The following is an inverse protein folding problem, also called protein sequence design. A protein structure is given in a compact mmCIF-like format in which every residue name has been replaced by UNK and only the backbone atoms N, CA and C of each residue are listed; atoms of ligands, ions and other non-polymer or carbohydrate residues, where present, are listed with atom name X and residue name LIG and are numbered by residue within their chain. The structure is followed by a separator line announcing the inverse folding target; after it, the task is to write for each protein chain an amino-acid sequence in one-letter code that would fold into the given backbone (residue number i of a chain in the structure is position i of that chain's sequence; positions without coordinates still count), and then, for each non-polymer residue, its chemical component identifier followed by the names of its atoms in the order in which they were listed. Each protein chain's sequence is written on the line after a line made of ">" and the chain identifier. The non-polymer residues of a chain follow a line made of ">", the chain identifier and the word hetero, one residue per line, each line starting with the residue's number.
data_IF_954229198323
#
_entry.id   IF_954229198323
#
_cell.length_a   1.000
_cell.length_b   1.000
_cell.length_c   1.000
_cell.angle_alpha   90.00
_cell.angle_beta   90.00
_cell.angle_gamma   90.00
#
_symmetry.space_group_name_H-M   'P 1'
#
loop_
_entity.id
_entity.type
_entity.pdbx_description
1 polymer ?
#
# COMPACT_ATOMS: atom_id res chain seq x y z
N UNK A 1 9.39 12.48 -2.41
CA UNK A 1 8.72 12.94 -1.93
C UNK A 1 7.56 13.23 -3.02
N UNK A 2 8.00 14.60 -4.01
CA UNK A 2 7.31 15.47 -4.52
C UNK A 2 6.31 14.38 -5.37
N UNK A 3 6.79 13.67 -6.45
CA UNK A 3 6.30 12.82 -7.40
C UNK A 3 5.02 11.48 -7.12
N UNK A 4 5.25 11.32 -5.25
CA UNK A 4 4.49 10.63 -5.06
C UNK A 4 3.22 11.23 -4.09
N UNK A 5 3.34 12.45 -4.31
CA UNK A 5 2.16 13.00 -3.59
C UNK A 5 1.17 13.44 -4.81
N UNK A 6 1.82 13.77 -5.83
CA UNK A 6 0.95 13.95 -7.14
C UNK A 6 0.43 12.61 -8.03
N UNK A 7 0.99 11.22 -7.51
CA UNK A 7 0.72 10.76 -7.65
C UNK A 7 -0.41 9.91 -7.01
N UNK A 8 -0.49 10.20 -5.37
CA UNK A 8 -1.29 10.45 -4.33
C UNK A 8 -3.07 10.94 -4.56
N UNK A 9 -2.69 12.47 -5.34
CA UNK A 9 -3.85 13.58 -5.66
C UNK A 9 -4.59 12.43 -7.00
N UNK A 10 -3.77 12.01 -7.55
CA UNK A 10 -4.74 11.40 -8.63
C UNK A 10 -5.16 9.64 -7.91
N UNK A 11 -4.12 9.47 -6.99
CA UNK A 11 -5.34 7.94 -6.86
C UNK A 11 -6.61 8.47 -6.10
N UNK A 12 -6.61 8.99 -5.04
CA UNK A 12 -7.54 9.68 -4.53
C UNK A 12 -8.46 10.81 -4.33
N UNK A 13 -7.36 11.76 -3.79
CA UNK A 13 -7.72 13.04 -3.95
C UNK A 13 -6.63 13.77 -3.23
N UNK A 14 -6.55 15.57 -3.05
CA UNK A 14 -5.37 15.80 -2.31
C UNK A 14 -5.43 15.77 -0.65
N UNK A 15 -6.54 15.84 -0.15
CA UNK A 15 -6.45 15.65 1.51
C UNK A 15 -5.50 14.28 1.87
N UNK A 16 -5.92 12.94 0.77
CA UNK A 16 -4.95 11.64 0.90
C UNK A 16 -3.67 12.16 0.85
N UNK A 17 -3.35 12.83 -0.33
CA UNK A 17 -1.76 13.15 -0.40
C UNK A 17 -1.43 13.96 0.61
N UNK A 18 -2.22 14.54 1.36
CA UNK A 18 -1.63 15.93 1.95
C UNK A 18 -1.39 14.89 3.33
N UNK A 19 -2.07 14.04 3.64
CA UNK A 19 -1.96 12.81 4.89
C UNK A 19 -0.69 12.43 4.78
N UNK A 20 -0.11 11.80 3.70
CA UNK A 20 1.01 11.55 3.21
C UNK A 20 1.93 12.72 3.03
N UNK A 21 2.15 13.47 2.72
CA UNK A 21 3.13 14.53 3.51
C UNK A 21 3.30 14.93 4.66
N UNK A 22 2.27 15.13 5.26
CA UNK A 22 2.21 15.65 6.59
C UNK A 22 3.09 14.78 7.45
N UNK A 23 2.49 13.40 7.27
CA UNK A 23 3.37 12.07 8.25
C UNK A 23 4.96 12.45 7.73
N UNK A 24 5.16 12.26 6.68
CA UNK A 24 6.86 12.21 6.23
C UNK A 24 7.61 13.28 6.75
N UNK A 25 6.67 14.47 6.50
CA UNK A 25 7.43 15.78 7.10
C UNK A 25 7.46 15.73 8.83
N UNK A 26 6.31 15.30 9.61
CA UNK A 26 6.36 14.95 10.77
C UNK A 26 8.15 13.90 11.35
N UNK A 27 7.94 12.23 10.64
CA UNK A 27 8.79 11.95 10.73
C UNK A 27 10.51 12.50 10.47
N UNK A 28 10.89 13.40 9.33
CA UNK A 28 11.87 14.40 9.08
C UNK A 28 11.64 15.20 9.99
N UNK A 29 11.17 15.69 10.55
CA UNK A 29 11.48 16.61 11.53
C UNK A 29 11.87 15.90 12.93
N UNK A 30 11.35 14.88 13.45
CA UNK A 30 11.84 13.97 14.36
C UNK A 30 13.10 13.85 14.48
N UNK A 31 13.38 13.00 13.10
CA UNK A 31 14.88 12.13 12.88
C UNK A 31 15.76 13.31 13.01
N UNK A 32 15.69 14.55 12.34
CA UNK A 32 16.50 15.64 12.67
C UNK A 32 16.64 16.28 13.75
N UNK A 33 16.01 16.17 14.81
CA UNK A 33 16.00 16.46 16.22
C UNK A 33 16.73 15.32 16.96
N UNK A 34 16.72 14.18 16.58
CA UNK A 34 17.19 13.12 17.66
C UNK A 34 19.17 12.83 16.64
N UNK A 35 19.11 13.11 15.45
CA UNK A 35 20.60 13.23 14.83
C UNK A 35 20.69 14.40 14.41
N UNK A 36 22.15 14.48 14.30
CA UNK A 36 23.03 15.75 13.42
C UNK A 36 22.89 15.13 11.99
N UNK A 37 22.94 13.99 11.95
CA UNK A 37 23.07 13.53 10.23
C UNK A 37 22.23 12.09 10.39
N UNK A 38 21.14 12.04 9.00
CA UNK A 38 20.16 10.66 8.93
C UNK A 38 19.48 11.56 8.03
N UNK A 39 19.32 10.49 7.30
CA UNK A 39 17.57 10.44 6.58
C UNK A 39 16.99 9.48 5.89
N UNK A 40 17.49 7.92 6.61
CA UNK A 40 16.91 6.64 6.37
C UNK A 40 16.03 6.63 6.99
N UNK A 41 15.38 6.55 8.52
CA UNK A 41 14.09 6.93 8.81
C UNK A 41 12.79 7.20 7.85
N UNK A 42 13.38 8.31 7.18
CA UNK A 42 12.31 9.18 6.51
C UNK A 42 12.25 8.90 5.12
N UNK A 43 13.50 7.80 4.47
CA UNK A 43 13.49 7.25 2.90
C UNK A 43 12.83 6.38 3.07
N UNK A 44 13.02 5.24 4.58
CA UNK A 44 12.00 4.09 4.32
C UNK A 44 10.49 4.46 4.66
N UNK A 45 10.09 5.31 5.80
CA UNK A 45 8.90 6.03 5.52
C UNK A 45 8.20 6.30 4.66
N UNK A 46 9.01 7.41 3.75
CA UNK A 46 8.25 7.67 2.58
C UNK A 46 8.07 6.86 1.19
N UNK A 47 8.56 5.78 1.68
CA UNK A 47 8.53 4.78 0.81
C UNK A 47 7.72 3.75 0.80
N UNK A 48 7.68 3.28 2.29
CA UNK A 48 6.71 2.01 2.86
C UNK A 48 5.29 2.90 2.99
N UNK A 49 5.52 3.91 3.34
CA UNK A 49 4.02 4.51 3.65
C UNK A 49 3.29 4.63 2.34
N UNK A 50 4.12 4.98 1.24
CA UNK A 50 3.58 5.53 0.40
C UNK A 50 2.76 3.91 -0.70
N UNK A 51 4.14 2.90 -0.54
CA UNK A 51 3.54 1.41 -0.65
C UNK A 51 2.22 1.04 -0.58
N UNK A 52 1.77 1.13 0.95
CA UNK A 52 0.76 0.83 2.06
C UNK A 52 -0.59 1.46 1.69
N UNK A 53 -0.19 2.99 1.10
CA UNK A 53 -1.59 3.94 0.56
C UNK A 53 -1.66 3.63 -0.82
N UNK A 54 -1.13 2.94 -1.18
CA UNK A 54 -1.31 2.54 -2.94
C UNK A 54 -1.73 1.42 -3.33
N UNK A 55 -2.53 0.78 -2.32
CA UNK A 55 -3.17 -0.58 -2.45
C UNK A 55 -3.77 -0.57 -3.77
N UNK A 56 -3.79 -1.80 -4.26
CA UNK A 56 -4.84 -2.02 -5.89
C UNK A 56 -6.05 -2.74 -5.61
N UNK A 57 -6.62 -1.87 -5.36
CA UNK A 57 -8.56 -1.92 -5.34
C UNK A 57 -8.95 -2.02 -6.76
N UNK A 58 -10.35 -1.64 -6.85
CA UNK A 58 -10.85 -1.85 -8.19
C UNK A 58 -10.98 -0.40 -8.47
N UNK A 59 -11.03 0.62 -7.93
CA UNK A 59 -10.62 1.74 -8.41
C UNK A 59 -9.39 1.82 -9.20
N UNK A 60 -8.31 1.89 -8.27
CA UNK A 60 -6.61 1.85 -8.98
C UNK A 60 -6.71 1.14 -9.95
N UNK A 61 -7.23 -0.24 -10.32
CA UNK A 61 -7.43 -1.12 -11.50
C UNK A 61 -8.19 0.02 -12.77
N UNK A 62 -9.38 -0.05 -12.23
CA UNK A 62 -10.16 1.08 -13.60
C UNK A 62 -9.14 2.39 -13.35
N UNK A 63 -8.48 2.99 -13.33
CA UNK A 63 -7.75 4.64 -13.55
C UNK A 63 -6.66 3.96 -13.88
N UNK A 64 -6.18 2.85 -13.46
CA UNK A 64 -4.87 2.36 -14.58
C UNK A 64 -4.77 2.25 -16.20
N UNK A 65 -6.22 1.57 -16.51
CA UNK A 65 -6.82 1.54 -17.42
C UNK A 65 -7.21 2.55 -17.90
N UNK A 66 -7.66 3.63 -17.94
CA UNK A 66 -8.37 4.95 -18.54
C UNK A 66 -7.55 5.95 -18.14
N UNK A 67 -6.48 6.46 -17.36
CA UNK A 67 -6.31 7.39 -17.13
C UNK A 67 -4.90 7.44 -17.42
N UNK A 68 -3.99 6.26 -17.70
CA UNK A 68 -2.42 6.15 -17.68
C UNK A 68 -2.38 6.18 -19.50
N UNK A 69 -2.55 6.23 -19.85
CA UNK A 69 -2.66 6.15 -21.60
C UNK A 69 -2.46 4.86 -21.85
N UNK A 70 -3.12 4.19 -21.30
CA UNK A 70 -2.67 2.00 -21.53
C UNK A 70 -3.19 2.11 -23.22
N UNK A 71 -4.40 3.10 -23.38
CA UNK A 71 -4.99 2.51 -24.61
C UNK A 71 -3.61 2.99 -26.33
N UNK A 72 -3.01 4.18 -25.63
CA UNK A 72 -2.23 4.85 -26.79
C UNK A 72 -1.27 3.81 -26.58
N UNK A 73 -1.14 3.01 -25.90
CA UNK A 73 0.13 2.15 -25.87
C UNK A 73 -0.06 1.24 -26.43
N UNK A 74 -1.45 0.42 -26.13
CA UNK A 74 -2.00 -0.52 -27.00
C UNK A 74 -2.22 -0.34 -28.31
N UNK A 75 -2.54 1.07 -29.22
CA UNK A 75 -2.81 1.19 -30.09
C UNK A 75 -1.29 1.49 -30.96
N UNK A 76 -0.19 1.67 -30.49
CA UNK A 76 1.17 1.55 -30.67
C UNK A 76 1.78 0.26 -31.18
N UNK A 77 1.36 -0.68 -30.26
CA UNK A 77 2.08 -2.02 -29.97
C UNK A 77 1.55 -3.11 -31.01
N UNK A 78 0.08 -2.99 -31.61
CA UNK A 78 -0.67 -3.49 -32.50
C UNK A 78 -1.17 -2.64 -33.70
N UNK A 79 -1.34 -3.31 -35.13
CA UNK A 79 -1.59 -2.68 -36.18
C UNK A 79 -2.95 -3.56 -36.63
N UNK A 80 -3.69 -2.82 -37.51
CA UNK A 80 -4.99 -3.21 -37.71
C UNK A 80 -6.35 -3.34 -36.98
N UNK A 81 -7.13 -4.01 -36.90
CA UNK A 81 -8.46 -4.17 -36.22
C UNK A 81 -8.59 -5.07 -34.90
N UNK A 82 -8.37 -4.80 -34.00
CA UNK A 82 -8.37 -5.61 -32.59
C UNK A 82 -8.87 -6.06 -31.54
N UNK A 83 -9.33 -6.48 -31.01
CA UNK A 83 -10.66 -6.51 -29.90
C UNK A 83 -9.79 -7.18 -27.91
N UNK A 84 -10.27 -6.03 -27.34
CA UNK A 84 -9.43 -6.18 -26.04
C UNK A 84 -10.44 -7.18 -25.27
N UNK A 85 -9.74 -8.04 -24.36
CA UNK A 85 -11.07 -9.03 -23.80
C UNK A 85 -10.19 -9.20 -21.98
N UNK A 86 -10.86 -8.47 -21.20
CA UNK A 86 -10.40 -8.22 -19.80
C UNK A 86 -10.75 -9.84 -19.55
N UNK A 87 -10.11 -10.19 -18.56
CA UNK A 87 -9.67 -11.32 -17.39
C UNK A 87 -9.60 -10.85 -15.76
N UNK A 88 -11.02 -10.69 -15.55
CA UNK A 88 -11.07 -10.15 -14.06
C UNK A 88 -11.87 -11.25 -13.60
N UNK A 89 -11.32 -10.88 -12.17
CA UNK A 89 -12.71 -11.40 -11.15
C UNK A 89 -12.80 -10.80 -9.79
N UNK A 90 -13.87 -9.62 -10.30
CA UNK A 90 -14.02 -8.78 -9.48
C UNK A 90 -14.74 -9.34 -8.00
N UNK A 91 -14.64 -9.05 -7.35
CA UNK A 91 -15.03 -9.69 -5.85
C UNK A 91 -16.47 -9.66 -5.39
N UNK A 92 -17.24 -8.72 -6.26
CA UNK A 92 -18.61 -8.44 -6.02
C UNK A 92 -19.44 -9.77 -6.94
N UNK A 93 -19.08 -10.44 -8.48
CA UNK A 93 -19.56 -10.66 -9.25
C UNK A 93 -18.47 -12.04 -9.82
N UNK A 94 -17.61 -12.56 -9.23
CA UNK A 94 -16.93 -13.53 -9.21
C UNK A 94 -17.05 -14.60 -8.44
N UNK A 95 -17.37 -15.74 -9.09
CA UNK A 95 -17.70 -17.17 -8.29
C UNK A 95 -16.35 -17.58 -7.78
N UNK A 96 -16.56 -18.39 -6.59
CA UNK A 96 -15.19 -18.81 -5.70
C UNK A 96 -15.36 -20.66 -6.15
N UNK A 97 -13.94 -20.32 -6.50
CA UNK A 97 -13.68 -21.98 -6.95
C UNK A 97 -13.84 -22.67 -5.18
N UNK A 98 -14.65 -24.09 -5.48
CA UNK A 98 -15.04 -24.47 -3.86
C UNK A 98 -13.66 -25.25 -3.38
N UNK A 99 -12.78 -25.75 -4.62
CA UNK A 99 -11.59 -26.41 -4.08
C UNK A 99 -10.58 -25.55 -3.57
N UNK A 100 -10.32 -24.37 -4.53
CA UNK A 100 -8.94 -23.86 -4.11
C UNK A 100 -9.72 -22.25 -3.46
N UNK A 101 -10.78 -22.11 -3.48
CA UNK A 101 -11.49 -20.80 -2.46
C UNK A 101 -11.08 -19.36 -3.33
N UNK A 102 -10.43 -19.28 -4.58
CA UNK A 102 -9.88 -18.73 -5.29
C UNK A 102 -10.93 -18.15 -6.16
N UNK A 103 -11.50 -17.09 -6.48
CA UNK A 103 -11.91 -16.12 -7.31
C UNK A 103 -11.58 -16.38 -8.74
N UNK A 104 -12.74 -16.78 -9.08
CA UNK A 104 -12.60 -17.42 -11.11
C UNK A 104 -12.76 -15.93 -11.56
N UNK A 105 -11.54 -16.10 -12.47
CA UNK A 105 -11.41 -14.82 -13.72
C UNK A 105 -12.85 -15.32 -14.92
N UNK A 106 -13.50 -14.50 -15.21
CA UNK A 106 -14.42 -14.50 -16.34
C UNK A 106 -13.61 -13.38 -17.29
N UNK A 107 -14.00 -13.85 -18.64
CA UNK A 107 -13.59 -12.88 -19.59
C UNK A 107 -14.67 -12.10 -19.87
N UNK A 108 -14.52 -10.82 -20.51
CA UNK A 108 -15.29 -9.65 -20.01
C UNK A 108 -14.79 -9.12 -21.85
N UNK A 109 -16.14 -8.09 -22.37
CA UNK A 109 -15.65 -7.79 -23.84
C UNK A 109 -15.09 -6.12 -23.25
N UNK A 110 -15.27 -5.41 -25.00
CA UNK A 110 -14.93 -4.10 -24.36
C UNK A 110 -15.56 -2.76 -24.01
N UNK A 111 -16.59 -3.18 -23.88
CA UNK A 111 -17.88 -2.47 -22.59
C UNK A 111 -16.97 -2.35 -21.07
N UNK A 112 -16.56 -2.72 -21.04
CA UNK A 112 -15.67 -2.96 -18.91
C UNK A 112 -14.43 -1.88 -19.45
N UNK A 113 -14.07 -1.05 -20.79
CA UNK A 113 -13.43 0.14 -20.84
C UNK A 113 -14.12 1.02 -20.27
N UNK A 114 -15.80 1.13 -20.94
CA UNK A 114 -16.83 2.59 -19.94
C UNK A 114 -17.03 2.38 -18.77
N UNK A 115 -17.22 1.27 -18.13
CA UNK A 115 -17.38 0.88 -16.87
C UNK A 115 -15.80 1.31 -16.25
N UNK A 116 -14.96 0.70 -16.61
CA UNK A 116 -13.60 1.58 -15.38
C UNK A 116 -13.77 3.07 -15.60
N UNK A 117 -13.80 3.73 -16.98
CA UNK A 117 -13.83 5.74 -17.29
C UNK A 117 -14.96 5.65 -15.65
N UNK A 118 -16.39 5.32 -15.53
CA UNK A 118 -17.33 5.85 -14.89
C UNK A 118 -16.35 5.39 -13.00
N UNK A 119 -15.73 4.00 -12.91
CA UNK A 119 -15.56 3.53 -11.76
C UNK A 119 -13.84 4.08 -11.41
N UNK A 120 -13.58 4.35 -12.17
CA UNK A 120 -12.34 5.64 -12.10
C UNK A 120 -12.42 6.80 -11.42
N UNK A 121 -13.49 7.58 -12.25
CA UNK A 121 -13.82 8.83 -11.25
C UNK A 121 -14.34 8.61 -10.35
N UNK A 122 -15.37 8.09 -9.65
CA UNK A 122 -15.67 6.97 -8.08
C UNK A 122 -14.73 7.06 -6.69
N UNK A 123 -13.09 7.12 -7.36
CA UNK A 123 -12.50 6.89 -6.50
C UNK A 123 -12.14 7.49 -5.21
N UNK A 124 -13.15 8.78 -5.38
CA UNK A 124 -13.18 9.52 -3.76
C UNK A 124 -14.47 8.79 -2.95
N UNK A 125 -14.74 7.69 -3.67
CA UNK A 125 -16.08 6.69 -2.10
C UNK A 125 -14.80 5.96 -2.00
N UNK A 126 -13.62 5.80 -2.11
CA UNK A 126 -12.23 4.39 -1.21
C UNK A 126 -12.77 4.87 0.08
N UNK A 127 -12.98 4.43 0.50
CA UNK A 127 -12.99 4.14 2.33
C UNK A 127 -13.90 4.67 3.29
N UNK A 128 -15.18 5.23 2.13
CA UNK A 128 -16.18 6.02 2.87
C UNK A 128 -16.75 5.07 3.35
N UNK A 129 -18.26 5.30 3.77
CA UNK A 129 -20.03 4.52 3.94
C UNK A 129 -20.34 4.02 2.88
N UNK A 130 -20.04 4.50 1.56
CA UNK A 130 -20.56 4.39 0.33
C UNK A 130 -20.03 4.09 -0.36
N UNK A 131 -18.90 3.05 -0.04
CA UNK A 131 -17.49 2.27 -0.73
C UNK A 131 -18.14 0.83 -0.69
N UNK A 132 -18.47 0.39 -2.10
CA UNK A 132 -19.11 -1.00 -2.02
C UNK A 132 -17.88 -2.16 -2.21
N UNK A 133 -16.79 -1.56 -2.05
CA UNK A 133 -15.73 -2.72 -2.77
C UNK A 133 -15.12 -2.83 -1.04
N UNK A 134 -15.19 -1.50 -0.33
CA UNK A 134 -14.48 -0.96 0.99
C UNK A 134 -15.10 -2.15 2.53
N UNK A 135 -15.94 -2.91 2.05
CA UNK A 135 -16.57 -3.91 3.22
C UNK A 135 -15.81 -5.51 2.96
N UNK A 136 -15.31 -5.45 2.41
CA UNK A 136 -14.56 -7.16 2.01
C UNK A 136 -13.57 -6.72 3.07
N UNK A 137 -13.05 -7.91 3.69
CA UNK A 137 -11.86 -8.59 4.57
C UNK A 137 -10.52 -8.01 4.32
N UNK A 138 -10.43 -7.90 3.04
CA UNK A 138 -9.55 -7.48 2.07
C UNK A 138 -9.19 -6.21 2.06
N UNK A 139 -9.90 -5.17 2.08
CA UNK A 139 -9.92 -3.92 2.26
C UNK A 139 -9.91 -3.22 3.40
N UNK A 140 -10.25 -3.83 4.59
CA UNK A 140 -10.06 -3.49 5.53
C UNK A 140 -9.11 -4.03 6.16
N UNK A 141 -8.07 -4.55 6.23
CA UNK A 141 -7.39 -5.17 6.23
C UNK A 141 -5.52 -4.66 5.75
N UNK A 142 -6.13 -3.41 4.35
CA UNK A 142 -5.42 -3.03 3.61
C UNK A 142 -5.13 -1.50 4.15
N UNK A 143 -6.73 -1.01 4.96
CA UNK A 143 -6.77 0.36 5.68
C UNK A 143 -5.96 -0.25 7.35
N UNK A 144 -6.21 -1.26 7.75
CA UNK A 144 -5.89 -1.62 8.76
C UNK A 144 -4.20 -1.15 8.90
N UNK A 145 -3.56 -1.68 7.69
CA UNK A 145 -2.21 -1.81 7.85
C UNK A 145 -1.59 -0.53 7.55
N UNK A 146 -2.37 0.57 7.06
CA UNK A 146 -1.94 1.63 6.87
C UNK A 146 -1.88 2.57 8.74
N UNK A 147 -3.45 2.10 8.97
CA UNK A 147 -3.32 3.08 10.51
C UNK A 147 -2.64 2.25 11.28
N UNK A 148 -2.08 0.77 11.04
CA UNK A 148 -1.08 0.10 12.64
C UNK A 148 0.48 0.37 12.13
N UNK A 149 0.94 1.29 10.69
CA UNK A 149 1.86 1.59 10.09
C UNK A 149 2.39 3.39 11.13
N UNK A 150 1.24 4.06 10.82
CA UNK A 150 0.94 5.25 11.44
C UNK A 150 1.31 5.06 12.71
N UNK A 151 0.26 4.15 13.81
CA UNK A 151 0.64 3.93 15.39
C UNK A 151 1.77 3.80 15.09
N UNK A 152 2.91 2.42 14.64
CA UNK A 152 3.82 2.15 15.01
C UNK A 152 5.31 2.78 15.01
N UNK A 153 5.23 3.95 13.41
CA UNK A 153 6.35 4.91 13.27
C UNK A 153 5.83 5.74 14.23
N UNK A 154 4.84 6.44 14.74
CA UNK A 154 4.34 7.25 15.85
C UNK A 154 4.95 7.24 17.08
N UNK A 155 5.25 5.64 17.52
CA UNK A 155 5.77 5.29 18.59
C UNK A 155 7.11 5.38 18.58
N UNK A 156 7.42 5.36 17.82
CA UNK A 156 9.60 4.91 17.65
C UNK A 156 9.58 6.54 17.48
N UNK A 157 8.85 6.97 16.84
CA UNK A 157 9.79 8.96 17.08
C UNK A 157 9.37 9.63 18.47
N UNK A 158 8.77 8.71 19.60
CA UNK A 158 8.49 9.37 20.97
C UNK A 158 9.82 9.12 21.89
N UNK A 159 10.68 8.21 21.02
CA UNK A 159 11.80 7.68 22.10
C UNK A 159 12.73 7.36 21.09
N UNK A 160 13.36 8.25 20.00
CA UNK A 160 14.56 8.23 18.93
C UNK A 160 15.44 8.70 19.38
N UNK A 161 16.75 7.82 19.36
CA UNK A 161 17.85 7.85 19.95
C UNK A 161 18.78 7.16 18.47
N UNK A 162 20.13 8.30 18.74
CA UNK A 162 21.37 7.59 17.66
C UNK A 162 21.35 6.07 18.28
N UNK A 163 20.74 5.39 19.41
CA UNK A 163 21.03 4.10 19.97
C UNK A 163 20.11 3.28 19.07
N UNK A 164 19.14 2.83 18.66
CA UNK A 164 17.76 2.51 18.33
C UNK A 164 17.55 3.22 17.07
N UNK A 165 18.44 3.84 16.76
CA UNK A 165 18.06 4.58 14.91
C UNK A 165 17.77 2.94 13.96
N UNK A 166 19.10 2.51 14.07
CA UNK A 166 18.68 1.63 12.86
C UNK A 166 17.35 0.60 13.76
N UNK A 167 17.03 0.23 14.10
CA UNK A 167 16.17 -0.32 14.63
C UNK A 167 14.83 0.06 14.00
N UNK A 168 14.69 1.30 14.03
CA UNK A 168 13.98 2.37 13.80
C UNK A 168 13.39 1.75 12.53
N UNK A 169 14.38 2.23 11.28
CA UNK A 169 14.68 2.06 9.87
C UNK A 169 14.22 0.42 9.71
N UNK A 170 14.67 -0.47 10.38
CA UNK A 170 14.46 -1.85 9.87
C UNK A 170 13.39 -2.14 10.24
N UNK A 171 12.31 -1.12 11.47
CA UNK A 171 10.84 -1.20 11.79
C UNK A 171 9.85 -0.70 10.38
N UNK A 172 10.40 0.45 10.18
CA UNK A 172 9.47 1.49 9.32
C UNK A 172 10.05 0.22 7.48
N UNK A 173 10.42 -0.29 7.79
CA UNK A 173 11.04 -1.03 6.03
C UNK A 173 9.95 -2.03 6.55
N UNK A 174 9.10 -2.72 7.40
CA UNK A 174 8.97 -4.27 7.16
C UNK A 174 7.51 -4.32 6.30
N UNK A 175 6.50 -3.30 5.73
CA UNK A 175 5.69 -3.33 4.75
C UNK A 175 6.37 -3.98 3.10
N UNK A 176 8.16 -3.83 3.23
CA UNK A 176 8.86 -4.62 2.17
C UNK A 176 8.35 -5.96 2.00
N UNK A 177 8.62 -6.51 3.25
CA UNK A 177 8.24 -8.13 3.18
C UNK A 177 6.59 -8.49 2.62
N UNK A 178 5.46 -7.71 2.79
CA UNK A 178 4.13 -7.86 2.57
C UNK A 178 4.33 -7.72 1.04
N UNK A 179 3.62 -8.79 0.59
CA UNK A 179 3.84 -9.17 -0.99
C UNK A 179 2.67 -10.18 -1.29
N UNK A 180 2.54 -10.11 -2.47
CA UNK A 180 1.30 -11.08 -3.39
C UNK A 180 0.09 -10.41 -2.86
N UNK A 181 -0.67 -11.45 -3.32
CA UNK A 181 -2.48 -11.39 -2.93
C UNK A 181 -2.96 -12.68 -2.41
N UNK A 182 -4.44 -12.20 -1.49
CA UNK A 182 -5.27 -13.77 -1.29
C UNK A 182 -4.35 -14.05 0.14
N UNK A 183 -4.26 -15.00 -0.01
CA UNK A 183 -3.67 -16.09 1.27
C UNK A 183 -1.93 -15.88 1.19
N UNK A 184 -1.28 -15.68 -0.28
CA UNK A 184 0.14 -15.71 -0.21
C UNK A 184 0.28 -14.22 0.92
N UNK A 185 -0.34 -13.28 0.52
CA UNK A 185 -0.19 -12.19 1.10
C UNK A 185 -0.65 -11.92 2.88
N UNK A 186 -1.58 -12.95 3.09
CA UNK A 186 -1.80 -12.78 4.17
C UNK A 186 -1.03 -14.10 5.10
N UNK A 187 -0.24 -14.63 4.93
CA UNK A 187 0.97 -15.74 5.53
C UNK A 187 1.86 -14.22 5.23
N UNK A 188 2.04 -13.40 4.39
CA UNK A 188 3.15 -12.14 4.27
C UNK A 188 2.96 -11.40 5.94
N UNK A 189 1.19 -10.90 6.00
CA UNK A 189 1.27 -9.79 6.53
C UNK A 189 1.86 -10.78 7.91
N UNK A 190 1.54 -11.91 8.15
CA UNK A 190 1.82 -12.91 9.23
C UNK A 190 2.94 -12.94 10.31
N UNK A 191 3.81 -13.29 9.07
CA UNK A 191 5.31 -13.06 9.50
C UNK A 191 6.05 -11.67 9.21
N UNK A 192 5.47 -10.92 8.53
CA UNK A 192 5.78 -9.52 9.25
C UNK A 192 5.71 -9.03 10.13
N UNK A 193 4.11 -9.11 10.74
CA UNK A 193 3.79 -9.00 12.09
C UNK A 193 4.89 -9.74 12.91
N UNK A 194 5.01 -10.58 13.39
CA UNK A 194 6.02 -11.42 13.91
C UNK A 194 7.32 -10.68 13.97
N UNK A 195 7.92 -10.58 13.15
CA UNK A 195 9.24 -9.80 13.02
C UNK A 195 9.02 -8.46 12.93
N UNK A 196 8.20 -7.48 13.11
CA UNK A 196 7.96 -5.93 13.58
C UNK A 196 7.90 -6.56 14.98
N UNK A 197 6.88 -7.50 15.65
CA UNK A 197 6.82 -7.56 17.10
C UNK A 197 8.21 -7.85 17.98
N UNK A 198 9.56 -8.66 16.87
CA UNK A 198 10.49 -8.58 17.60
C UNK A 198 11.37 -7.47 17.99
N UNK A 199 11.17 -6.76 16.29
CA UNK A 199 12.17 -5.84 16.35
C UNK A 199 11.70 -4.38 17.78
N UNK A 200 10.40 -4.08 17.81
CA UNK A 200 9.63 -3.49 18.56
C UNK A 200 10.00 -3.66 19.58
N UNK A 201 10.53 -5.43 20.66
CA UNK A 201 11.05 -4.84 21.59
C UNK A 201 12.46 -4.85 21.79
N UNK A 202 13.30 -4.99 21.05
CA UNK A 202 14.64 -4.83 20.36
C UNK A 202 14.64 -3.11 20.67
N UNK A 203 13.81 -2.76 20.08
CA UNK A 203 14.07 -1.26 20.26
C UNK A 203 13.62 -0.59 21.55
N UNK A 204 12.65 -1.13 22.10
CA UNK A 204 12.31 -0.82 23.18
C UNK A 204 13.75 -1.21 24.91
N UNK A 205 14.67 -2.87 23.79
CA UNK A 205 15.00 -2.78 25.50
C UNK A 205 16.94 -3.26 24.81
N UNK A 206 17.23 -2.23 24.42
CA UNK A 206 18.73 -2.66 23.57
C UNK A 206 19.63 -3.36 24.04
N UNK A 207 19.32 -4.22 25.11
CA UNK A 207 19.99 -4.94 26.11
C UNK A 207 19.99 -6.78 25.07
N UNK A 208 18.76 -6.45 25.03
CA UNK A 208 17.91 -8.19 24.58
C UNK A 208 18.94 -8.34 23.29
N UNK A 209 19.67 -7.39 22.42
CA UNK A 209 20.43 -7.51 21.07
C UNK A 209 21.88 -8.15 21.26
N UNK A 210 22.29 -8.29 22.47
CA UNK A 210 23.64 -8.41 22.76
C UNK A 210 23.32 -10.47 22.71
N UNK A 211 22.13 -11.16 22.99
CA UNK A 211 21.71 -12.36 23.42
C UNK A 211 21.75 -12.93 21.91
N UNK A 212 21.25 -12.38 20.71
CA UNK A 212 20.82 -13.03 19.89
C UNK A 212 21.92 -13.04 18.83
N UNK A 213 23.15 -12.68 18.81
CA UNK A 213 24.47 -12.37 18.13
C UNK A 213 25.29 -13.75 18.68
N UNK A 214 25.32 -14.06 19.78
CA UNK A 214 25.80 -15.36 20.19
C UNK A 214 24.82 -16.73 19.53
#
# INVERSE_FOLDING_TARGET
>A
VARRISFLTEYQNEAYARRYKDFVAAVQKNESRALSEGEDLTRAVARYYFKLLTYKDEYEVARLYTDTGFMDKVNQAFEGDFKLNFHLAPPILADRNLDTGNLEKKSYGPWVMRAFGVLAKLKGLRGTAFDPFGRSAERRRERQLITDYERTVGGLLESLSAENYEIAVDIASIPEQIRGYGHVKERHIKDAKAHEADLLNAFHDPTRRLDAAE
#
